data_IF_687204308999
#
_entry.id   IF_687204308999
#
_cell.length_a   1.000
_cell.length_b   1.000
_cell.length_c   1.000
_cell.angle_alpha   90.00
_cell.angle_beta   90.00
_cell.angle_gamma   90.00
#
_symmetry.space_group_name_H-M   'P 1'
#
loop_
_entity.id
_entity.type
_entity.pdbx_description
1 polymer ?
#
# COMPACT_ATOMS: atom_id res chain seq x y z
N UNK A 1 -4.50 14.20 6.48
CA UNK A 1 -6.22 13.81 6.52
C UNK A 1 -6.66 12.74 7.29
N UNK A 2 -6.90 13.29 9.12
CA UNK A 2 -7.65 12.31 10.02
C UNK A 2 -8.99 12.27 9.64
N UNK A 3 -9.45 10.87 9.95
CA UNK A 3 -10.60 10.72 10.23
C UNK A 3 -11.49 11.46 11.24
N UNK A 4 -12.60 11.14 11.32
CA UNK A 4 -13.35 11.97 12.86
C UNK A 4 -13.07 11.09 13.63
N UNK A 5 -12.39 9.42 13.83
CA UNK A 5 -11.97 8.74 14.71
C UNK A 5 -10.76 8.56 15.30
N UNK A 6 -9.82 9.63 14.22
CA UNK A 6 -8.51 9.97 14.88
C UNK A 6 -7.33 8.91 13.99
N UNK A 7 -8.23 7.76 13.03
CA UNK A 7 -7.96 7.15 12.34
C UNK A 7 -7.24 7.84 10.68
N UNK A 8 -6.35 7.65 10.28
CA UNK A 8 -5.35 7.73 8.75
C UNK A 8 -6.71 7.66 7.68
N UNK A 9 -7.03 8.18 6.94
CA UNK A 9 -8.04 7.58 6.17
C UNK A 9 -7.27 6.68 5.27
N UNK A 10 -7.58 5.81 5.35
CA UNK A 10 -6.86 4.95 4.57
C UNK A 10 -7.33 4.96 2.88
N UNK A 11 -8.61 4.89 2.60
CA UNK A 11 -8.80 5.17 1.25
C UNK A 11 -8.42 6.72 0.53
N UNK A 12 -8.25 7.61 1.44
CA UNK A 12 -7.71 8.59 0.77
C UNK A 12 -6.04 8.18 0.26
N UNK A 13 -5.20 7.43 1.22
CA UNK A 13 -4.20 7.17 1.12
C UNK A 13 -3.83 6.24 -0.08
N UNK A 14 -4.70 5.44 -0.08
CA UNK A 14 -5.10 3.99 -1.36
C UNK A 14 -5.18 4.82 -2.31
N UNK A 15 -6.41 5.73 -2.42
CA UNK A 15 -6.50 6.15 -3.85
C UNK A 15 -5.21 7.30 -4.27
N UNK A 16 -4.50 8.07 -3.75
CA UNK A 16 -2.84 8.88 -3.70
C UNK A 16 -2.26 8.07 -4.09
N UNK A 17 -2.00 6.37 -4.09
CA UNK A 17 -1.02 5.77 -4.75
C UNK A 17 -1.36 4.78 -5.20
N UNK A 18 -2.83 4.72 -5.82
CA UNK A 18 -3.22 4.27 -6.97
C UNK A 18 -2.17 4.16 -8.49
N UNK A 19 -1.99 5.76 -8.77
CA UNK A 19 -1.75 5.57 -9.57
C UNK A 19 0.39 5.72 -9.60
N UNK A 20 0.90 5.44 -8.46
CA UNK A 20 2.08 4.82 -8.45
C UNK A 20 2.24 3.07 -8.89
N UNK A 21 0.95 2.84 -8.14
CA UNK A 21 1.33 1.13 -8.23
C UNK A 21 0.90 1.11 -10.00
N UNK A 22 -0.11 1.55 -10.54
CA UNK A 22 -0.06 1.63 -12.23
C UNK A 22 1.40 1.91 -12.80
N UNK A 23 2.03 2.94 -12.48
CA UNK A 23 3.32 3.25 -13.26
C UNK A 23 4.43 2.19 -12.88
N UNK A 24 4.24 1.53 -11.83
CA UNK A 24 5.25 0.58 -11.41
C UNK A 24 5.06 -0.87 -11.61
N UNK A 25 3.70 -1.50 -12.15
CA UNK A 25 3.69 -2.57 -12.49
C UNK A 25 3.66 -2.08 -14.30
N UNK A 26 3.38 -0.84 -15.16
CA UNK A 26 3.28 -0.67 -16.55
C UNK A 26 5.29 -0.62 -16.96
N UNK A 27 6.38 -0.64 -15.65
CA UNK A 27 7.62 0.05 -15.25
C UNK A 27 7.98 -1.95 -15.47
N UNK A 28 6.97 -2.83 -14.62
CA UNK A 28 7.34 -3.87 -14.15
C UNK A 28 7.11 -4.95 -15.77
N UNK A 29 5.89 -4.69 -16.07
CA UNK A 29 5.56 -5.34 -17.19
C UNK A 29 6.75 -5.53 -18.49
N UNK A 30 7.01 -4.32 -18.75
CA UNK A 30 8.92 -4.11 -19.92
C UNK A 30 9.66 -5.08 -19.43
N UNK A 31 9.65 -5.56 -18.12
CA UNK A 31 11.25 -6.41 -17.73
C UNK A 31 10.55 -8.05 -17.45
N UNK A 32 9.05 -8.14 -17.59
CA UNK A 32 8.29 -9.77 -17.31
C UNK A 32 8.23 -10.61 -18.41
N UNK A 33 8.17 -11.51 -18.49
CA UNK A 33 8.09 -12.68 -19.43
C UNK A 33 6.67 -12.28 -19.93
N UNK A 34 6.25 -12.57 -21.33
CA UNK A 34 4.34 -12.18 -21.97
C UNK A 34 3.69 -12.80 -21.83
N UNK A 35 3.59 -13.79 -20.18
CA UNK A 35 2.77 -14.44 -19.62
C UNK A 35 2.50 -13.88 -18.41
N UNK A 36 3.45 -12.84 -18.50
CA UNK A 36 2.35 -11.97 -17.01
C UNK A 36 1.20 -10.72 -17.67
N UNK A 37 0.30 -10.83 -16.78
CA UNK A 37 -0.70 -9.69 -17.41
C UNK A 37 -0.43 -8.46 -16.51
N UNK A 38 -1.01 -7.63 -17.33
CA UNK A 38 -0.86 -6.34 -16.07
C UNK A 38 -1.28 -5.80 -15.40
N UNK A 39 -3.14 -6.20 -15.36
CA UNK A 39 -4.05 -6.09 -14.43
C UNK A 39 -3.62 -7.36 -13.09
N UNK A 40 -2.66 -8.31 -13.30
CA UNK A 40 -2.46 -8.73 -12.49
C UNK A 40 -1.45 -8.75 -11.41
N UNK A 41 -0.61 -7.88 -11.74
CA UNK A 41 0.71 -7.35 -11.31
C UNK A 41 0.17 -5.76 -10.93
N UNK A 42 -0.69 -5.02 -11.16
CA UNK A 42 -1.65 -4.44 -10.37
C UNK A 42 -2.39 -4.63 -9.06
N UNK A 43 -3.28 -5.44 -9.47
CA UNK A 43 -4.12 -6.26 -8.60
C UNK A 43 -2.72 -6.64 -7.38
N UNK A 44 -1.93 -7.53 -7.62
CA UNK A 44 -0.93 -7.81 -6.61
C UNK A 44 -0.41 -6.41 -5.87
N UNK A 45 0.00 -5.87 -6.53
CA UNK A 45 0.65 -4.22 -6.13
C UNK A 45 -0.19 -3.39 -5.43
N UNK A 46 -1.53 -3.55 -5.46
CA UNK A 46 -2.58 -3.26 -4.79
C UNK A 46 -3.08 -3.49 -3.12
N UNK A 47 -2.99 -5.37 -3.54
CA UNK A 47 -2.36 -5.82 -1.97
C UNK A 47 -1.61 -5.71 -1.20
N UNK A 48 -0.09 -5.27 -1.89
CA UNK A 48 0.91 -5.18 -1.04
C UNK A 48 0.38 -3.21 -0.85
N UNK A 49 0.37 -2.52 -1.37
CA UNK A 49 -0.01 -1.34 -0.69
C UNK A 49 -1.07 -1.36 0.58
N UNK A 50 -1.98 -2.14 0.19
CA UNK A 50 -3.12 -2.29 1.65
C UNK A 50 -2.53 -2.49 2.74
N UNK A 51 -1.70 -3.29 2.30
CA UNK A 51 -0.99 -4.39 3.91
C UNK A 51 0.38 -3.57 4.30
N UNK A 52 0.66 -2.46 3.46
CA UNK A 52 1.86 -2.10 4.20
C UNK A 52 1.23 -0.69 5.28
N UNK A 53 0.01 -0.01 3.65
CA UNK A 53 -0.71 0.98 4.83
C UNK A 53 -0.92 0.57 6.08
N UNK A 54 -1.82 -0.98 6.18
CA UNK A 54 -2.01 -1.74 7.60
C UNK A 54 -1.11 -1.30 8.48
N UNK A 55 0.42 -2.03 8.27
CA UNK A 55 1.42 -2.06 9.19
C UNK A 55 1.99 -0.15 9.18
N UNK A 56 1.60 0.57 8.23
CA UNK A 56 2.19 1.58 8.89
C UNK A 56 1.13 2.37 9.72
N UNK A 57 -0.34 2.13 9.99
CA UNK A 57 -1.37 2.96 10.73
C UNK A 57 -0.64 2.11 12.14
N UNK A 58 -0.54 1.14 12.16
CA UNK A 58 -0.42 -0.14 13.30
C UNK A 58 1.56 0.52 14.20
N UNK A 59 2.20 1.41 12.76
CA UNK A 59 3.56 1.62 13.70
C UNK A 59 3.07 2.98 13.90
N UNK A 60 1.78 3.93 14.06
CA UNK A 60 1.60 5.38 14.07
C UNK A 60 1.07 5.11 15.88
N UNK A 61 0.59 3.75 16.32
CA UNK A 61 -0.16 4.00 17.73
C UNK A 61 1.01 2.79 18.73
N UNK A 62 1.99 2.50 18.63
CA UNK A 62 2.67 1.75 19.47
C UNK A 62 3.18 2.68 20.30
N UNK A 63 2.94 3.06 21.86
CA UNK A 63 4.03 3.32 22.36
C UNK A 63 4.75 2.15 22.55
N UNK A 64 6.26 2.84 22.10
CA UNK A 64 7.05 1.91 21.90
C UNK A 64 7.72 0.98 23.29
N UNK A 65 7.12 1.80 24.42
CA UNK A 65 7.44 1.24 25.69
C UNK A 65 7.18 -0.43 25.91
N UNK A 66 5.46 -0.76 24.99
CA UNK A 66 5.78 -2.02 25.51
C UNK A 66 6.17 -3.19 24.46
N UNK A 67 7.18 -3.11 23.78
CA UNK A 67 8.25 -4.06 23.26
C UNK A 67 9.61 -4.34 23.98
N UNK A 68 9.61 -3.29 24.84
CA UNK A 68 10.71 -3.38 25.64
C UNK A 68 10.78 -3.48 27.10
N UNK A 69 10.04 -4.66 27.22
CA UNK A 69 10.15 -5.33 28.23
C UNK A 69 10.19 -6.22 28.81
#
# INVERSE_FOLDING_TARGET
MYTAKGQLDRDAMIRQHVPLVRRIAHHMIAKLSPNVELDDLIQVGMMGLAEALSRYEGAQGVQFETFAT
#
